data_IF_188740754836
#
_entry.id   IF_188740754836
#
_cell.length_a   1.000
_cell.length_b   1.000
_cell.length_c   1.000
_cell.angle_alpha   90.00
_cell.angle_beta   90.00
_cell.angle_gamma   90.00
#
_symmetry.space_group_name_H-M   'P 1'
#
loop_
_entity.id
_entity.type
_entity.pdbx_description
1 polymer ?
#
# COMPACT_ATOMS: atom_id res chain seq x y z
N UNK A 1 15.06 -22.30 -1.31
CA UNK A 1 14.69 -21.34 -1.14
C UNK A 1 13.71 -20.45 -0.48
N UNK A 2 12.88 -20.18 0.34
CA UNK A 2 11.57 -19.77 0.69
C UNK A 2 11.52 -17.88 -0.04
N UNK A 3 10.75 -17.94 -0.82
CA UNK A 3 10.14 -16.73 -1.13
C UNK A 3 9.39 -15.81 -0.56
N UNK A 4 9.93 -15.06 0.26
CA UNK A 4 9.76 -13.73 0.69
C UNK A 4 8.26 -13.43 0.42
N UNK A 5 7.12 -12.82 1.61
CA UNK A 5 6.18 -12.38 0.67
C UNK A 5 5.83 -11.11 2.26
N UNK A 6 4.83 -10.43 1.60
CA UNK A 6 4.49 -9.20 2.65
C UNK A 6 3.20 -8.58 2.24
N UNK A 7 2.67 -7.73 3.21
CA UNK A 7 1.67 -6.99 3.06
C UNK A 7 1.44 -5.60 2.72
N UNK A 8 1.26 -4.57 2.50
CA UNK A 8 1.41 -3.11 2.99
C UNK A 8 0.43 -2.99 3.39
N UNK A 9 0.28 -2.35 4.68
CA UNK A 9 -0.42 -1.54 5.29
C UNK A 9 -1.06 -0.29 4.22
N UNK A 10 -2.69 -0.34 4.59
CA UNK A 10 -2.84 0.60 3.34
C UNK A 10 -3.02 2.10 3.61
N UNK A 11 -2.38 2.49 4.29
CA UNK A 11 -1.76 3.78 4.38
C UNK A 11 -0.56 3.80 3.73
N UNK A 12 0.10 3.14 3.07
CA UNK A 12 1.36 3.47 2.33
C UNK A 12 0.94 2.97 1.22
N UNK A 13 1.48 4.22 0.28
CA UNK A 13 1.44 3.99 -1.22
C UNK A 13 1.70 3.05 -2.11
N UNK A 14 1.66 2.77 -2.81
CA UNK A 14 1.00 1.55 -3.75
C UNK A 14 1.24 1.94 -5.73
N UNK A 15 2.10 2.13 -6.57
CA UNK A 15 1.66 2.77 -7.51
C UNK A 15 0.40 1.84 -8.03
N UNK A 16 -0.43 2.65 -8.53
CA UNK A 16 -1.62 2.48 -9.31
C UNK A 16 -2.57 2.04 -8.19
N UNK A 17 -2.50 2.49 -6.87
CA UNK A 17 -3.52 2.04 -6.04
C UNK A 17 -3.97 3.37 -5.24
N UNK A 18 -5.13 3.68 -4.89
CA UNK A 18 -5.43 4.69 -3.88
C UNK A 18 -5.56 4.10 -2.29
N UNK A 19 -4.60 4.86 -1.99
CA UNK A 19 -4.51 5.18 -0.77
C UNK A 19 -5.07 6.01 -0.08
N UNK A 20 -6.57 4.92 0.18
CA UNK A 20 -7.70 5.21 1.12
C UNK A 20 -7.41 5.94 2.86
N UNK A 21 -6.59 5.23 3.55
CA UNK A 21 -6.22 5.26 4.91
C UNK A 21 -7.39 4.67 5.67
N UNK A 22 -7.85 3.97 5.28
CA UNK A 22 -9.29 3.34 5.71
C UNK A 22 -10.49 4.33 5.43
N UNK A 23 -10.42 5.28 4.95
CA UNK A 23 -11.75 6.26 4.51
C UNK A 23 -12.22 6.35 3.43
N UNK A 24 -13.73 5.57 3.32
CA UNK A 24 -14.09 5.52 1.90
C UNK A 24 -14.42 6.78 0.78
N UNK A 25 -14.80 7.62 1.63
CA UNK A 25 -15.14 8.91 0.96
C UNK A 25 -14.01 9.59 -0.09
N UNK A 26 -12.56 9.81 1.17
CA UNK A 26 -11.21 9.33 0.44
C UNK A 26 -11.20 8.56 -0.82
N UNK A 27 -11.08 7.42 -0.19
CA UNK A 27 -10.96 6.13 -1.31
C UNK A 27 -11.65 6.22 -2.38
N UNK A 28 -12.63 7.34 -2.73
CA UNK A 28 -14.02 7.06 -3.97
C UNK A 28 -13.32 8.43 -4.39
N UNK A 29 -12.63 9.26 -4.16
CA UNK A 29 -12.65 10.38 -5.10
C UNK A 29 -10.92 10.87 -5.52
N UNK A 30 -9.69 10.13 -4.92
CA UNK A 30 -8.56 10.64 -4.82
C UNK A 30 -8.05 9.37 -5.88
N UNK A 31 -6.83 10.40 -6.97
CA UNK A 31 -6.26 9.67 -7.73
C UNK A 31 -5.20 8.35 -7.05
N UNK A 32 -5.28 7.58 -7.95
CA UNK A 32 -4.19 6.58 -7.71
C UNK A 32 -2.59 6.86 -7.32
N UNK A 33 -2.08 6.15 -5.87
CA UNK A 33 -0.31 6.84 -5.77
C UNK A 33 0.27 6.63 -6.90
N UNK A 34 0.86 7.64 -7.40
CA UNK A 34 2.05 7.58 -8.25
C UNK A 34 3.33 7.37 -8.37
N UNK A 35 4.23 7.77 -7.34
CA UNK A 35 5.09 6.52 -6.83
C UNK A 35 4.61 5.45 -5.44
N UNK A 36 5.13 4.28 -5.81
CA UNK A 36 5.03 3.40 -4.66
C UNK A 36 5.92 4.22 -3.89
N UNK A 37 5.44 3.42 -2.18
CA UNK A 37 6.27 4.12 -1.10
C UNK A 37 7.61 3.22 -1.03
N UNK A 38 8.58 4.22 -0.53
CA UNK A 38 9.88 3.49 -0.39
C UNK A 38 10.23 2.27 0.36
N UNK A 39 9.56 2.04 1.65
CA UNK A 39 9.35 1.02 2.24
C UNK A 39 8.81 -0.51 1.55
N UNK A 40 7.99 -0.06 0.49
CA UNK A 40 7.46 -1.04 -0.24
C UNK A 40 8.49 -1.94 -1.31
N UNK A 41 9.09 -0.56 -1.61
CA UNK A 41 10.29 -0.90 -2.79
C UNK A 41 11.28 -1.28 -2.77
N UNK A 42 11.74 -1.37 -1.02
CA UNK A 42 13.07 -2.23 -0.66
C UNK A 42 12.70 -3.27 -0.52
N UNK A 43 11.50 -3.98 -0.44
CA UNK A 43 11.05 -5.11 -0.06
C UNK A 43 11.02 -5.78 -1.36
N UNK A 44 10.57 -4.93 -2.52
CA UNK A 44 10.67 -5.93 -3.86
C UNK A 44 11.74 -5.85 -4.49
N UNK A 45 12.62 -4.71 -4.04
CA UNK A 45 13.98 -4.85 -4.90
C UNK A 45 14.91 -6.09 -3.82
N UNK A 46 14.32 -6.50 -2.83
CA UNK A 46 14.94 -7.41 -2.07
C UNK A 46 14.30 -8.78 -2.52
N UNK A 47 13.66 -9.12 -3.83
CA UNK A 47 12.98 -9.90 -4.06
C UNK A 47 11.95 -10.70 -3.01
N UNK A 48 10.91 -9.83 -2.47
CA UNK A 48 10.19 -9.85 -1.84
C UNK A 48 8.45 -9.95 -2.39
N UNK A 49 7.25 -10.99 -2.48
CA UNK A 49 6.43 -10.66 -3.32
C UNK A 49 5.50 -9.94 -2.07
N UNK A 50 4.54 -8.81 -2.39
CA UNK A 50 3.80 -8.03 -2.01
C UNK A 50 2.58 -9.17 -2.68
N UNK A 51 1.82 -9.17 -1.56
CA UNK A 51 0.43 -10.15 -1.67
C UNK A 51 -0.69 -9.52 -1.36
N UNK A 52 -1.08 -8.34 -1.01
CA UNK A 52 -1.90 -7.64 -0.89
C UNK A 52 -1.82 -6.05 0.09
N UNK A 53 -2.85 -5.35 0.62
CA UNK A 53 -2.85 -4.11 1.58
C UNK A 53 -3.55 -5.04 2.55
N UNK A 54 -3.16 -4.50 3.53
CA UNK A 54 -4.16 -4.70 5.09
C UNK A 54 -5.34 -3.97 5.18
N UNK A 55 -6.41 -4.09 6.18
CA UNK A 55 -7.12 -3.58 6.20
C UNK A 55 -6.60 -1.72 7.45
N UNK A 56 -6.73 -0.76 7.16
CA UNK A 56 -6.66 0.24 8.00
C UNK A 56 -7.70 1.14 8.57
N UNK A 57 -7.73 1.13 10.30
CA UNK A 57 -8.36 2.23 10.67
C UNK A 57 -8.30 3.54 9.70
N UNK A 58 -9.48 3.93 9.93
CA UNK A 58 -10.15 5.60 8.99
C UNK A 58 -8.72 6.62 9.43
N UNK A 59 -7.91 7.52 9.19
CA UNK A 59 -7.61 8.77 9.23
C UNK A 59 -8.15 9.38 9.46
N UNK A 60 -8.31 9.33 10.65
CA UNK A 60 -9.58 11.14 10.51
C UNK A 60 -8.57 12.06 10.91
N UNK A 61 -8.67 13.60 10.09
CA UNK A 61 -8.15 14.79 10.14
C UNK A 61 -8.20 15.83 11.47
#
# INVERSE_FOLDING_TARGET
MTSLSFAAKEILDVAGYVTGGGNPDWKATHEPATPTACAANTLVEARAMMIGKTIANELTR
#
